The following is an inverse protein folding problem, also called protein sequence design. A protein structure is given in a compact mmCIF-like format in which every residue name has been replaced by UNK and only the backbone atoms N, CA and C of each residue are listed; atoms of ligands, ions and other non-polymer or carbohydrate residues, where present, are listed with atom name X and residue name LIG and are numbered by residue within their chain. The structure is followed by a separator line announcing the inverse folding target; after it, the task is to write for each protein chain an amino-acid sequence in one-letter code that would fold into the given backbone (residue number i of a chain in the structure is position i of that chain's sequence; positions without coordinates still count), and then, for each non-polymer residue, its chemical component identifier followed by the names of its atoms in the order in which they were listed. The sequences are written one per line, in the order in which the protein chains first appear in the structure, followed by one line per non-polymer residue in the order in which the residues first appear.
data_IF_624116608472
#
_entry.id   IF_624116608472
#
_cell.length_a   1.000
_cell.length_b   1.000
_cell.length_c   1.000
_cell.angle_alpha   90.00
_cell.angle_beta   90.00
_cell.angle_gamma   90.00
#
_symmetry.space_group_name_H-M   'P 1'
#
loop_
_entity.id
_entity.type
_entity.pdbx_description
1 polymer ?
#
# COMPACT_ATOMS: atom_id res chain seq x y z
N UNK A 1 23.77 14.77 -14.99
CA UNK A 1 22.45 14.98 -14.87
C UNK A 1 20.91 14.66 -14.64
N UNK A 2 21.13 13.40 -14.13
CA UNK A 2 19.72 12.85 -12.92
C UNK A 2 20.24 13.53 -12.09
N UNK A 3 21.34 13.67 -11.10
CA UNK A 3 21.94 13.99 -9.21
C UNK A 3 21.11 15.51 -9.70
N UNK A 4 20.83 16.57 -10.65
CA UNK A 4 20.82 17.43 -10.71
C UNK A 4 19.42 17.79 -10.45
N UNK A 5 18.31 16.79 -10.92
CA UNK A 5 17.11 16.64 -11.01
C UNK A 5 16.54 16.06 -9.47
N UNK A 6 16.94 15.10 -8.77
CA UNK A 6 16.89 14.97 -7.33
C UNK A 6 17.31 15.82 -6.54
N UNK A 7 18.13 16.49 -6.71
CA UNK A 7 18.72 18.23 -5.41
C UNK A 7 17.14 18.94 -5.70
N UNK A 8 17.13 19.16 -7.41
CA UNK A 8 15.65 19.83 -7.70
C UNK A 8 14.21 19.53 -6.54
N UNK A 9 14.31 18.61 -6.88
CA UNK A 9 13.28 17.66 -6.04
C UNK A 9 13.34 17.63 -4.61
N UNK A 10 14.71 17.67 -3.91
CA UNK A 10 14.96 17.55 -2.23
C UNK A 10 14.53 19.37 -2.13
N UNK A 11 14.86 20.10 -3.12
CA UNK A 11 14.91 21.20 -2.31
C UNK A 11 13.53 21.86 -2.33
N UNK A 12 12.95 21.16 -3.07
CA UNK A 12 11.15 21.54 -3.01
C UNK A 12 10.41 21.20 -2.25
N UNK A 13 10.97 19.84 -1.79
CA UNK A 13 9.70 19.03 -0.74
C UNK A 13 10.27 19.73 0.81
N UNK A 14 11.38 20.29 0.76
CA UNK A 14 12.15 21.28 2.10
C UNK A 14 11.75 22.64 2.35
N UNK A 15 11.21 23.20 1.66
CA UNK A 15 11.46 24.84 0.84
C UNK A 15 9.34 24.92 1.12
N UNK A 16 8.96 24.23 0.12
CA UNK A 16 7.48 24.32 0.56
C UNK A 16 6.49 24.25 1.88
N UNK A 17 5.53 25.20 2.08
CA UNK A 17 5.04 25.39 3.02
C UNK A 17 3.56 25.15 2.32
N UNK A 18 3.22 24.05 1.78
CA UNK A 18 2.39 23.59 0.82
C UNK A 18 2.43 21.95 1.14
N UNK A 19 1.53 21.61 1.83
CA UNK A 19 1.69 20.26 1.93
C UNK A 19 1.12 19.33 1.03
N UNK A 20 0.56 19.72 -0.14
CA UNK A 20 0.10 19.04 -1.29
C UNK A 20 1.44 19.23 -2.58
N UNK A 21 2.03 20.02 -2.45
CA UNK A 21 3.36 20.19 -3.16
C UNK A 21 4.08 19.63 -2.75
N UNK A 22 4.51 19.37 -1.46
CA UNK A 22 5.52 18.47 -1.16
C UNK A 22 5.15 16.98 -1.19
N UNK A 23 3.98 16.89 -1.15
CA UNK A 23 3.74 15.26 -1.25
C UNK A 23 3.60 14.84 -2.53
N UNK A 24 2.79 15.66 -3.82
CA UNK A 24 3.49 15.87 -5.02
C UNK A 24 5.01 15.27 -5.41
N UNK A 25 5.80 16.40 -4.82
CA UNK A 25 7.21 15.87 -4.94
C UNK A 25 7.86 14.52 -4.50
N UNK A 26 7.41 14.04 -3.35
CA UNK A 26 8.09 13.73 -3.30
C UNK A 26 7.35 11.44 -3.95
N UNK A 27 5.76 12.00 -4.58
CA UNK A 27 5.24 10.80 -5.31
C UNK A 27 6.79 10.98 -6.31
N UNK A 28 7.22 12.04 -7.26
CA UNK A 28 7.67 12.31 -8.35
C UNK A 28 8.72 11.84 -7.68
N UNK A 29 9.77 11.72 -6.84
CA UNK A 29 10.73 11.41 -6.31
C UNK A 29 10.92 10.27 -6.38
N UNK A 30 9.99 9.55 -5.60
CA UNK A 30 10.17 7.91 -5.59
C UNK A 30 9.69 7.18 -7.12
N UNK A 31 9.01 7.69 -7.63
CA UNK A 31 8.95 7.64 -8.91
C UNK A 31 9.99 7.69 -10.28
N UNK A 32 10.81 8.44 -9.83
CA UNK A 32 12.12 9.04 -10.43
C UNK A 32 12.91 8.19 -10.38
N UNK A 33 12.88 7.70 -9.06
CA UNK A 33 14.12 6.81 -8.62
C UNK A 33 14.23 5.26 -8.50
N UNK A 34 12.27 5.19 -8.98
CA UNK A 34 11.90 3.40 -9.60
C UNK A 34 12.69 3.47 -10.63
N UNK A 35 12.46 4.67 -11.55
CA UNK A 35 12.81 5.02 -12.91
C UNK A 35 14.42 4.55 -13.39
N UNK A 36 15.17 5.20 -12.62
CA UNK A 36 16.51 5.53 -13.01
C UNK A 36 17.36 5.15 -11.90
N UNK A 37 17.14 4.22 -10.70
CA UNK A 37 17.96 3.34 -10.25
C UNK A 37 17.12 1.53 -10.63
N UNK A 38 16.42 1.02 -11.39
CA UNK A 38 16.08 0.44 -11.60
C UNK A 38 15.47 -0.58 -10.86
N UNK A 39 14.34 -0.30 -10.04
CA UNK A 39 14.32 -0.96 -9.10
C UNK A 39 15.41 -1.90 -8.55
N UNK A 40 16.63 -1.13 -7.69
CA UNK A 40 18.16 -1.67 -7.14
C UNK A 40 17.15 -2.76 -6.50
N UNK A 41 17.86 -4.05 -6.92
CA UNK A 41 16.77 -4.93 -6.29
C UNK A 41 17.30 -5.62 -4.89
N UNK A 42 16.76 -4.82 -4.14
CA UNK A 42 16.23 -5.10 -2.58
C UNK A 42 15.51 -6.57 -3.00
N UNK A 43 15.94 -7.68 -3.26
CA UNK A 43 14.93 -8.83 -3.04
C UNK A 43 14.17 -9.06 -1.74
N UNK A 44 13.53 -7.99 -1.64
CA UNK A 44 12.49 -8.05 -0.46
C UNK A 44 11.42 -8.95 -0.62
N UNK A 45 11.30 -10.23 0.37
CA UNK A 45 10.49 -10.80 0.35
C UNK A 45 9.37 -10.22 0.57
N UNK A 46 8.06 -10.60 -0.05
CA UNK A 46 6.78 -9.96 0.66
C UNK A 46 6.28 -9.81 1.97
N UNK A 47 6.68 -11.11 2.61
CA UNK A 47 7.02 -10.88 4.53
C UNK A 47 7.63 -9.87 4.78
N UNK A 48 8.87 -9.32 4.18
CA UNK A 48 9.39 -8.01 5.10
C UNK A 48 8.93 -7.13 4.67
N UNK A 49 8.36 -6.69 3.09
CA UNK A 49 7.65 -5.81 2.75
C UNK A 49 6.31 -5.16 3.29
N UNK A 50 5.35 -6.16 3.83
CA UNK A 50 4.40 -5.98 4.69
C UNK A 50 4.76 -5.84 6.02
N UNK A 51 5.68 -6.37 7.07
CA UNK A 51 6.17 -6.09 8.26
C UNK A 51 6.54 -4.70 8.04
N UNK A 52 7.34 -4.14 7.12
CA UNK A 52 7.98 -2.94 6.99
C UNK A 52 6.83 -1.90 7.08
N UNK A 53 5.78 -2.10 6.03
CA UNK A 53 4.69 -1.26 5.88
C UNK A 53 3.74 -0.81 6.97
N UNK A 54 3.55 -2.26 7.91
CA UNK A 54 2.77 -2.47 9.15
C UNK A 54 3.67 -1.92 10.41
N UNK A 55 4.82 -1.55 10.33
CA UNK A 55 5.76 -1.29 11.42
C UNK A 55 5.70 0.53 11.36
N UNK A 56 6.20 1.03 10.04
CA UNK A 56 5.71 2.58 9.13
C UNK A 56 4.55 3.08 9.97
N UNK A 57 3.43 2.41 9.55
CA UNK A 57 2.16 3.14 9.80
C UNK A 57 1.98 2.77 11.66
N UNK A 58 2.50 2.06 12.69
CA UNK A 58 2.46 2.47 13.99
C UNK A 58 3.82 3.82 14.31
N UNK A 59 4.45 3.71 13.39
CA UNK A 59 5.12 5.23 13.80
C UNK A 59 4.84 6.12 13.77
N UNK A 60 4.06 6.18 12.89
CA UNK A 60 3.80 7.44 12.07
C UNK A 60 2.12 8.06 12.87
N UNK A 61 1.38 7.06 12.83
CA UNK A 61 0.43 7.16 13.25
C UNK A 61 -0.38 6.51 14.62
N UNK A 62 0.61 6.27 14.91
CA UNK A 62 0.22 5.18 17.05
C UNK A 62 -1.01 4.24 16.60
N UNK A 63 -0.99 3.70 15.33
CA UNK A 63 -2.32 2.77 14.93
C UNK A 63 -1.61 1.30 15.24
N UNK A 64 -1.68 0.54 16.15
CA UNK A 64 -1.63 -1.24 16.19
C UNK A 64 -1.29 -1.71 14.85
N UNK A 65 -0.44 -2.15 14.58
CA UNK A 65 -0.63 -3.15 13.10
C UNK A 65 -0.46 -4.47 13.62
N UNK A 66 -0.98 -5.83 13.23
CA UNK A 66 -0.45 -6.77 13.46
C UNK A 66 -0.38 -7.70 12.03
N UNK A 67 0.44 -8.68 12.24
CA UNK A 67 1.00 -8.66 10.78
C UNK A 67 0.81 -10.30 11.08
N UNK A 68 0.12 -11.05 10.22
CA UNK A 68 1.06 -12.42 10.28
C UNK A 68 0.76 -12.79 8.81
N UNK A 69 1.84 -13.73 8.87
CA UNK A 69 2.36 -14.00 7.82
C UNK A 69 2.78 -15.46 7.10
N UNK A 70 2.02 -16.48 6.65
CA UNK A 70 2.64 -17.66 6.36
C UNK A 70 4.16 -18.14 6.32
N UNK A 71 4.51 -18.60 6.88
CA UNK A 71 6.22 -19.23 6.19
C UNK A 71 6.26 -20.09 5.40
N UNK A 72 5.59 -20.25 4.39
CA UNK A 72 5.37 -21.11 3.50
C UNK A 72 4.97 -20.26 1.99
N UNK A 73 5.00 -19.06 1.83
CA UNK A 73 4.69 -18.32 0.83
C UNK A 73 5.41 -18.77 -0.32
N UNK A 74 4.67 -18.41 -1.63
CA UNK A 74 5.74 -19.07 -2.76
C UNK A 74 6.34 -18.09 -3.09
N UNK A 75 7.64 -17.73 -4.35
CA UNK A 75 8.12 -16.95 -4.22
C UNK A 75 7.52 -15.79 -5.88
N UNK A 76 7.60 -14.66 -5.53
CA UNK A 76 6.51 -13.58 -6.49
C UNK A 76 7.83 -13.78 -7.24
N UNK A 77 7.38 -12.52 -8.40
CA UNK A 77 8.05 -11.96 -9.31
C UNK A 77 7.94 -10.60 -8.53
N UNK A 78 9.29 -9.82 -8.40
CA UNK A 78 9.39 -8.56 -7.38
C UNK A 78 8.32 -8.08 -8.44
N UNK A 79 7.84 -7.45 -9.78
CA UNK A 79 5.99 -6.77 -9.88
C UNK A 79 5.14 -7.29 -9.01
N UNK A 80 4.46 -8.62 -8.30
CA UNK A 80 3.78 -9.01 -7.76
C UNK A 80 4.24 -8.16 -6.40
N UNK A 81 5.23 -8.34 -6.12
CA UNK A 81 5.84 -7.89 -4.74
C UNK A 81 5.39 -6.75 -4.30
N UNK A 82 5.60 -6.03 -5.50
CA UNK A 82 5.25 -4.12 -5.61
C UNK A 82 4.25 -3.93 -5.81
N UNK A 83 3.42 -4.59 -6.58
CA UNK A 83 1.91 -4.35 -6.29
C UNK A 83 1.21 -4.82 -4.93
N UNK A 84 1.39 -5.95 -4.55
CA UNK A 84 0.94 -6.28 -3.19
C UNK A 84 1.06 -5.25 -2.20
N UNK A 85 2.62 -4.80 -2.09
CA UNK A 85 3.22 -4.10 -0.99
C UNK A 85 2.31 -2.58 -1.50
N UNK A 86 2.20 -1.91 -2.59
CA UNK A 86 1.81 -0.76 -2.97
C UNK A 86 0.18 -0.53 -2.46
N UNK A 87 -0.64 -1.75 -2.89
CA UNK A 87 -1.85 -2.11 -2.61
C UNK A 87 -1.98 -1.95 -0.79
N UNK A 88 -1.16 -2.70 -0.34
CA UNK A 88 -1.04 -2.82 1.63
C UNK A 88 -0.84 -0.88 1.94
N UNK A 89 -0.01 -0.62 1.43
CA UNK A 89 0.51 1.14 1.91
C UNK A 89 -0.97 1.70 1.55
N UNK A 90 -1.25 1.49 0.66
CA UNK A 90 -2.70 1.98 -0.28
C UNK A 90 -4.08 2.12 1.27
N UNK A 91 -4.12 0.71 1.55
CA UNK A 91 -5.07 0.02 2.45
C UNK A 91 -4.72 0.69 3.68
N UNK A 92 -3.59 0.87 4.15
CA UNK A 92 -2.82 1.31 5.64
C UNK A 92 -3.43 3.03 5.91
N UNK A 93 -2.84 3.37 4.85
CA UNK A 93 -2.93 5.03 4.32
C UNK A 93 -4.38 5.47 4.76
N UNK A 94 -5.07 4.42 4.33
CA UNK A 94 -6.67 4.84 4.02
C UNK A 94 -6.89 4.81 5.77
N UNK A 95 -6.85 3.89 6.16
CA UNK A 95 -6.64 3.54 7.76
C UNK A 95 -6.83 4.41 8.40
N UNK A 96 -5.20 4.79 8.34
CA UNK A 96 -4.89 6.25 9.38
C UNK A 96 -5.48 7.78 8.89
N UNK A 97 -5.71 7.72 7.40
CA UNK A 97 -6.57 8.96 7.34
C UNK A 97 -7.82 9.40 7.29
N UNK A 98 -8.48 8.34 6.82
CA UNK A 98 -9.96 8.71 6.93
C UNK A 98 -10.90 7.45 7.48
N UNK A 99 -10.31 6.70 8.04
CA UNK A 99 -11.40 5.74 8.61
C UNK A 99 -11.15 5.87 10.20
N UNK A 100 -10.16 6.57 10.92
CA UNK A 100 -10.25 6.82 12.68
C UNK A 100 -10.08 4.99 13.11
N UNK A 101 -9.55 4.81 12.40
CA UNK A 101 -9.05 3.07 12.56
C UNK A 101 -7.65 3.37 14.03
N UNK A 102 -8.14 2.23 14.95
CA UNK A 102 -7.08 2.28 16.30
C UNK A 102 -5.97 0.94 15.63
N UNK A 103 -6.70 -0.31 15.37
CA UNK A 103 -6.07 -0.96 14.58
C UNK A 103 -6.42 -1.52 13.47
N UNK A 104 -4.65 -2.42 12.63
CA UNK A 104 -5.18 -2.91 11.58
C UNK A 104 -4.49 -4.15 11.17
N UNK A 105 -5.02 -5.12 10.77
CA UNK A 105 -4.68 -6.41 11.07
C UNK A 105 -4.13 -6.88 9.20
N UNK A 106 -2.74 -7.07 9.01
CA UNK A 106 -2.59 -7.60 7.52
C UNK A 106 -2.36 -8.99 7.48
N UNK A 107 -2.49 -9.80 6.81
CA UNK A 107 -2.12 -10.95 6.70
C UNK A 107 -1.99 -11.70 5.69
N UNK A 108 -1.21 -12.91 5.02
CA UNK A 108 -0.81 -13.12 3.96
C UNK A 108 -0.80 -14.59 3.94
N UNK A 109 -1.18 -15.57 2.87
CA UNK A 109 -1.22 -17.24 2.85
C UNK A 109 -1.22 -17.19 1.74
N UNK A 110 -0.13 -18.29 1.49
CA UNK A 110 -0.06 -18.86 0.11
C UNK A 110 -1.97 -18.98 -0.91
N UNK A 111 -2.33 -18.81 -1.63
CA UNK A 111 -3.48 -19.40 -2.31
C UNK A 111 -3.32 -20.30 -3.24
N UNK A 112 -4.44 -20.94 -4.45
CA UNK A 112 -3.75 -22.12 -5.15
C UNK A 112 -3.41 -21.44 -6.02
N UNK A 113 -2.85 -22.38 -7.03
CA UNK A 113 -1.73 -21.99 -7.83
C UNK A 113 -0.58 -21.26 -8.26
N UNK A 114 0.52 -21.62 -7.01
CA UNK A 114 1.50 -21.05 -6.18
C UNK A 114 1.03 -19.32 -6.34
N UNK A 115 -0.14 -19.10 -6.39
CA UNK A 115 -0.43 -17.53 -6.09
C UNK A 115 -0.30 -17.32 -4.14
N UNK A 116 -0.80 -16.23 -4.05
CA UNK A 116 -0.95 -15.44 -2.73
C UNK A 116 -2.35 -14.86 -2.58
N UNK A 117 -2.37 -14.97 -1.20
CA UNK A 117 -4.02 -14.58 -0.58
C UNK A 117 -3.21 -13.38 0.07
N UNK A 118 -3.68 -11.96 -0.10
CA UNK A 118 -2.97 -11.32 1.00
C UNK A 118 -4.45 -10.23 0.98
N UNK A 119 -4.82 -10.05 2.69
CA UNK A 119 -5.74 -9.18 3.08
C UNK A 119 -5.49 -7.84 4.50
N UNK A 120 -6.31 -6.99 4.05
CA UNK A 120 -5.63 -5.17 5.08
C UNK A 120 -7.63 -5.39 5.50
N UNK A 121 -7.47 -5.80 7.10
CA UNK A 121 -8.62 -5.30 7.97
C UNK A 121 -8.42 -4.15 8.54
N UNK A 122 -8.70 -2.99 8.70
CA UNK A 122 -9.38 -2.33 9.64
C UNK A 122 -10.31 -2.04 10.37
N UNK A 123 -10.13 -1.67 12.09
CA UNK A 123 -11.52 -1.75 12.60
C UNK A 123 -12.17 -0.18 12.55
N UNK A 124 -12.27 0.48 11.37
CA UNK A 124 -12.34 1.97 11.79
C UNK A 124 -13.71 2.47 11.16
N UNK A 125 -14.41 3.70 10.84
CA UNK A 125 -15.43 3.88 10.74
C UNK A 125 -15.93 3.14 9.31
N UNK A 126 -15.49 2.82 8.35
CA UNK A 126 -15.63 2.06 7.23
C UNK A 126 -16.62 3.06 6.40
N UNK A 127 -17.26 3.18 5.37
CA UNK A 127 -17.88 3.66 4.08
C UNK A 127 -18.97 2.55 3.54
N UNK A 128 -19.74 3.69 3.12
CA UNK A 128 -20.73 3.12 2.24
C UNK A 128 -20.29 2.86 0.49
N UNK A 129 -20.23 1.53 0.62
CA UNK A 129 -19.30 1.14 -1.21
C UNK A 129 -20.48 1.64 -2.37
N UNK A 130 -21.55 1.89 -1.84
CA UNK A 130 -22.57 2.30 -2.74
C UNK A 130 -22.59 3.84 -2.78
N UNK A 131 -21.82 4.29 -2.15
CA UNK A 131 -21.39 6.11 -1.87
C UNK A 131 -20.45 6.32 -3.27
N UNK A 132 -21.25 6.99 -4.13
CA UNK A 132 -19.93 7.88 -5.08
C UNK A 132 -18.78 8.36 -4.82
N UNK A 133 -18.48 8.83 -3.86
CA UNK A 133 -17.95 10.09 -3.54
C UNK A 133 -16.58 9.25 -2.31
N UNK A 134 -17.01 8.30 -1.57
CA UNK A 134 -16.17 8.02 -0.52
C UNK A 134 -15.49 6.47 -0.85
N UNK A 135 -14.36 6.35 -0.73
CA UNK A 135 -13.73 4.91 -1.09
C UNK A 135 -13.49 4.76 -2.85
N UNK A 136 -13.76 5.84 -3.34
CA UNK A 136 -13.70 5.87 -4.90
C UNK A 136 -12.13 5.62 -5.15
N UNK A 137 -11.33 6.54 -4.97
CA UNK A 137 -10.17 6.49 -5.05
C UNK A 137 -9.29 5.60 -4.68
N UNK A 138 -9.72 4.86 -3.40
CA UNK A 138 -9.33 3.37 -2.63
C UNK A 138 -9.07 2.31 -3.67
N UNK A 139 -10.46 2.46 -4.31
CA UNK A 139 -10.82 1.19 -5.15
C UNK A 139 -10.01 1.24 -6.29
N UNK A 140 -10.29 2.33 -7.19
CA UNK A 140 -9.50 2.77 -8.52
C UNK A 140 -7.76 2.59 -8.23
N UNK A 141 -7.12 2.62 -7.15
CA UNK A 141 -5.78 2.77 -6.79
C UNK A 141 -5.61 1.56 -6.67
N UNK A 142 -6.07 1.07 -5.89
CA UNK A 142 -5.72 -0.33 -5.31
C UNK A 142 -6.03 -1.75 -6.72
N UNK A 143 -7.48 -1.28 -7.06
CA UNK A 143 -7.71 -2.47 -8.32
C UNK A 143 -6.64 -2.06 -9.52
N UNK A 144 -6.49 -0.78 -9.91
CA UNK A 144 -5.83 -0.67 -11.14
C UNK A 144 -4.67 -1.93 -11.07
N UNK A 145 -3.64 -1.28 -9.45
CA UNK A 145 -2.40 -2.15 -9.41
C UNK A 145 -2.17 -3.66 -9.53
N UNK A 146 -3.42 -3.79 -8.82
CA UNK A 146 -3.70 -5.34 -8.67
C UNK A 146 -3.50 -6.11 -9.92
N UNK A 147 -4.44 -5.39 -11.16
CA UNK A 147 -5.41 -5.80 -12.20
C UNK A 147 -4.36 -6.20 -12.89
N UNK A 148 -3.60 -4.89 -13.44
CA UNK A 148 -1.91 -4.81 -13.56
C UNK A 148 -1.20 -6.05 -13.55
N UNK A 149 -0.63 -5.97 -12.35
CA UNK A 149 0.09 -7.50 -12.16
C UNK A 149 -0.67 -9.26 -12.03
N UNK A 150 -2.03 -8.67 -12.93
CA UNK A 150 -2.49 -10.32 -13.09
C UNK A 150 -3.13 -11.18 -11.87
N UNK A 151 -3.57 -9.90 -10.98
CA UNK A 151 -4.28 -10.57 -9.44
C UNK A 151 -5.75 -9.81 -9.79
N UNK A 152 -6.61 -10.40 -8.97
CA UNK A 152 -7.94 -9.73 -8.41
C UNK A 152 -7.79 -9.10 -7.35
N UNK A 153 -9.24 -8.05 -6.48
CA UNK A 153 -8.88 -7.39 -5.57
C UNK A 153 -9.97 -7.58 -5.42
N UNK A 154 -11.11 -7.54 -3.92
CA UNK A 154 -11.98 -7.22 -3.35
C UNK A 154 -11.87 -6.46 -2.08
N UNK A 155 -13.27 -5.37 -2.08
CA UNK A 155 -12.82 -4.61 -1.07
C UNK A 155 -14.33 -4.08 -0.65
N UNK A 156 -14.22 -4.64 0.58
CA UNK A 156 -15.93 -4.64 1.41
C UNK A 156 -15.27 -3.36 2.47
N UNK A 157 -16.38 -2.41 2.63
CA UNK A 157 -16.55 -1.87 3.83
C UNK A 157 -17.94 -1.64 3.99
N UNK A 158 -18.14 -1.06 5.31
CA UNK A 158 -19.59 -0.69 6.14
C UNK A 158 -19.16 -0.02 7.13
N UNK A 159 -20.62 1.41 7.09
CA UNK A 159 -20.14 2.04 8.34
C UNK A 159 -20.35 1.79 9.53
N UNK A 160 -19.33 2.20 10.55
CA UNK A 160 -19.47 1.58 12.00
C UNK A 160 -18.39 0.54 11.78
N UNK A 161 -18.47 -0.87 10.43
CA UNK A 161 -17.46 -2.14 10.86
C UNK A 161 -16.20 -2.21 9.62
N UNK A 162 -15.37 -0.74 9.83
CA UNK A 162 -14.33 -0.74 9.20
C UNK A 162 -13.85 -1.21 7.88
N UNK A 163 -12.82 -1.40 7.28
CA UNK A 163 -12.59 -2.07 5.63
C UNK A 163 -12.22 -2.84 5.92
N UNK A 164 -12.27 -3.86 5.02
CA UNK A 164 -11.44 -4.83 4.58
C UNK A 164 -11.11 -5.42 2.99
N UNK A 165 -9.69 -5.26 2.60
CA UNK A 165 -8.84 -5.68 1.25
C UNK A 165 -8.51 -6.65 1.33
N UNK A 166 -9.24 -7.44 0.40
CA UNK A 166 -8.94 -8.93 0.15
C UNK A 166 -8.11 -8.66 -1.53
N UNK A 167 -6.88 -9.39 -1.59
CA UNK A 167 -6.12 -9.26 -2.93
C UNK A 167 -5.77 -10.79 -2.69
N UNK A 168 -5.43 -11.38 -4.31
CA UNK A 168 -4.84 -12.78 -4.74
C UNK A 168 -3.91 -12.30 -6.21
N UNK A 169 -2.91 -12.61 -5.92
CA UNK A 169 -2.27 -13.03 -7.18
C UNK A 169 -1.35 -14.24 -7.58
N UNK A 170 -1.07 -14.74 -8.51
CA UNK A 170 -0.71 -15.53 -9.21
C UNK A 170 0.01 -15.98 -10.57
#
# INVERSE_FOLDING_TARGET
LHDGVLQTLAVVQRRSNDPELARLARDQDNELRAFLFGAGVDDKTLSVELREAAARLERHHGIRAQVVVADDLPELRSSQVRAIAGAVNEALTNAAKHAAATKVVVYAEPDDDDGVFCSVKDDGDGFDPTSTHTGEGLRRSIRGRIEEAGGRVEISSRPGSGTEVRLWIG
#
